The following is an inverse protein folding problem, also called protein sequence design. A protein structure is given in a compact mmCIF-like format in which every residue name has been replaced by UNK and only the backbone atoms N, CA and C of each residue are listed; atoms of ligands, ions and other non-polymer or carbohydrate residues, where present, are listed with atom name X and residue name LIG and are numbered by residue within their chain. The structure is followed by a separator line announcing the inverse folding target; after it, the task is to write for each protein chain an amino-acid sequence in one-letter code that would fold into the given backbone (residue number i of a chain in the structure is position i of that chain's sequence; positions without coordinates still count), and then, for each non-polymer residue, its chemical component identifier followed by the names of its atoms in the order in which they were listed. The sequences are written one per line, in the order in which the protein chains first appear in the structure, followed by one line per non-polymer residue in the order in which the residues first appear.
data_IF_007257633813
#
_entry.id   IF_007257633813
#
_cell.length_a   1.000
_cell.length_b   1.000
_cell.length_c   1.000
_cell.angle_alpha   90.00
_cell.angle_beta   90.00
_cell.angle_gamma   90.00
#
_symmetry.space_group_name_H-M   'P 1'
#
loop_
_entity.id
_entity.type
_entity.pdbx_description
1 polymer ?
#
# COMPACT_ATOMS: atom_id res chain seq x y z
N UNK A 1 -39.37 -93.77 -43.04
CA UNK A 1 -39.11 -93.62 -41.71
C UNK A 1 -37.94 -94.94 -41.49
N UNK A 2 -37.24 -94.18 -40.24
CA UNK A 2 -37.57 -93.27 -39.18
C UNK A 2 -36.84 -92.01 -39.11
N UNK A 3 -37.45 -90.93 -38.54
CA UNK A 3 -36.68 -89.59 -37.90
C UNK A 3 -35.82 -89.93 -36.82
N UNK A 4 -34.70 -89.02 -36.71
CA UNK A 4 -34.47 -87.53 -35.53
C UNK A 4 -33.54 -86.72 -35.81
N UNK A 5 -33.57 -85.56 -35.81
CA UNK A 5 -34.23 -84.84 -35.34
C UNK A 5 -32.60 -84.13 -34.68
N UNK A 6 -32.33 -82.77 -35.35
CA UNK A 6 -31.79 -81.28 -34.80
C UNK A 6 -30.99 -81.30 -34.03
N UNK A 7 -29.52 -80.71 -33.76
CA UNK A 7 -29.42 -79.42 -33.13
C UNK A 7 -28.06 -78.84 -33.38
N UNK A 8 -28.31 -77.51 -33.26
CA UNK A 8 -27.60 -76.39 -33.86
C UNK A 8 -25.99 -76.58 -33.19
N UNK A 9 -25.47 -76.09 -34.23
CA UNK A 9 -23.66 -75.11 -33.96
C UNK A 9 -23.86 -73.99 -34.76
N UNK A 10 -23.93 -72.73 -33.86
CA UNK A 10 -23.86 -71.49 -35.12
C UNK A 10 -22.43 -71.34 -35.52
N UNK A 11 -21.90 -70.57 -36.22
CA UNK A 11 -21.40 -69.99 -37.01
C UNK A 11 -19.78 -69.39 -36.13
N UNK A 12 -19.08 -69.82 -36.23
CA UNK A 12 -17.53 -69.90 -35.52
C UNK A 12 -16.84 -68.52 -35.61
N UNK A 13 -16.89 -67.68 -34.71
CA UNK A 13 -16.50 -66.52 -33.90
C UNK A 13 -15.14 -66.59 -34.52
N UNK A 14 -14.48 -66.15 -35.50
CA UNK A 14 -12.94 -65.79 -35.83
C UNK A 14 -12.46 -64.96 -35.12
N UNK A 15 -11.31 -64.77 -34.20
CA UNK A 15 -10.70 -63.79 -33.33
C UNK A 15 -10.86 -62.25 -34.11
N UNK A 16 -11.07 -61.72 -33.38
CA UNK A 16 -11.21 -60.05 -33.72
C UNK A 16 -9.51 -59.82 -33.08
N UNK A 17 -9.26 -59.04 -34.52
CA UNK A 17 -7.87 -58.37 -34.85
C UNK A 17 -7.57 -57.67 -33.22
N UNK A 18 -6.36 -58.43 -32.26
CA UNK A 18 -6.17 -57.45 -30.94
C UNK A 18 -5.81 -56.13 -31.60
N UNK A 19 -6.09 -54.64 -31.31
CA UNK A 19 -5.83 -53.42 -31.81
C UNK A 19 -4.83 -53.28 -31.08
N UNK A 20 -3.96 -52.83 -31.96
CA UNK A 20 -2.18 -53.14 -31.35
C UNK A 20 -2.54 -51.08 -31.29
N UNK A 21 -2.00 -50.82 -30.17
CA UNK A 21 -1.83 -49.22 -29.83
C UNK A 21 -1.28 -48.73 -31.00
N UNK A 22 -1.76 -48.19 -31.68
CA UNK A 22 -1.35 -46.74 -33.03
C UNK A 22 0.23 -46.73 -32.60
N UNK A 23 1.64 -46.68 -33.20
CA UNK A 23 2.34 -46.10 -32.60
C UNK A 23 2.49 -44.68 -32.43
N UNK A 24 2.42 -43.86 -31.00
CA UNK A 24 1.90 -42.62 -30.76
C UNK A 24 3.00 -41.93 -31.74
N UNK A 25 3.07 -41.27 -32.30
CA UNK A 25 3.47 -40.40 -32.84
C UNK A 25 4.24 -39.25 -31.80
N UNK A 26 5.92 -39.52 -32.01
CA UNK A 26 6.66 -38.93 -30.92
C UNK A 26 6.25 -37.53 -31.06
N UNK A 27 5.90 -36.69 -29.80
CA UNK A 27 4.87 -35.55 -29.51
C UNK A 27 6.16 -35.03 -29.39
N UNK A 28 6.28 -33.82 -30.50
CA UNK A 28 7.48 -33.16 -30.65
C UNK A 28 7.12 -31.73 -29.00
N UNK A 29 7.91 -31.76 -28.00
CA UNK A 29 7.12 -30.74 -27.07
C UNK A 29 8.21 -29.49 -27.47
N UNK A 30 6.95 -28.33 -27.69
CA UNK A 30 7.68 -27.01 -27.87
C UNK A 30 7.10 -26.68 -26.38
N UNK A 31 8.70 -25.75 -26.17
CA UNK A 31 8.33 -25.32 -25.27
C UNK A 31 9.02 -23.63 -25.49
N UNK A 32 8.06 -22.51 -25.20
CA UNK A 32 8.22 -21.26 -25.76
C UNK A 32 8.61 -21.24 -27.41
N UNK A 33 9.66 -20.55 -28.19
CA UNK A 33 10.13 -21.16 -29.44
C UNK A 33 11.15 -22.27 -29.82
N UNK A 34 11.50 -22.92 -28.66
CA UNK A 34 12.26 -24.47 -28.80
C UNK A 34 11.86 -25.63 -28.59
N UNK A 35 12.47 -26.40 -29.91
CA UNK A 35 12.09 -27.64 -29.92
C UNK A 35 12.67 -28.68 -28.72
N UNK A 36 12.14 -29.31 -28.04
CA UNK A 36 12.17 -29.99 -27.20
C UNK A 36 13.27 -31.42 -27.81
N UNK A 37 14.31 -31.70 -27.76
CA UNK A 37 14.89 -33.08 -28.34
C UNK A 37 14.34 -34.12 -27.65
N UNK A 38 14.10 -35.26 -28.89
CA UNK A 38 13.39 -36.65 -28.66
C UNK A 38 14.38 -37.52 -27.82
N UNK A 39 15.99 -37.26 -27.95
CA UNK A 39 16.53 -38.02 -27.10
C UNK A 39 17.23 -37.40 -26.06
N UNK A 40 16.54 -36.45 -25.56
CA UNK A 40 16.88 -35.76 -24.31
C UNK A 40 16.52 -36.52 -23.09
N UNK A 41 17.96 -36.89 -22.35
CA UNK A 41 17.76 -37.40 -21.01
C UNK A 41 18.53 -36.55 -20.06
N UNK A 42 17.59 -36.36 -18.50
CA UNK A 42 17.12 -37.68 -18.33
C UNK A 42 15.32 -37.35 -18.81
N UNK A 43 14.46 -38.83 -19.12
CA UNK A 43 13.76 -38.35 -19.83
C UNK A 43 11.93 -37.77 -18.77
N UNK A 44 12.45 -37.72 -17.62
CA UNK A 44 11.77 -36.76 -16.49
C UNK A 44 11.82 -34.94 -16.88
N UNK A 45 12.76 -34.77 -17.24
CA UNK A 45 13.15 -33.64 -18.06
C UNK A 45 12.68 -33.44 -19.57
N UNK A 46 12.46 -33.89 -19.85
CA UNK A 46 11.84 -34.12 -21.14
C UNK A 46 10.70 -34.24 -21.54
N UNK A 47 9.61 -35.03 -20.29
CA UNK A 47 8.86 -34.89 -19.89
C UNK A 47 8.45 -33.69 -19.41
N UNK A 48 8.95 -33.20 -18.67
CA UNK A 48 8.58 -31.91 -17.45
C UNK A 48 8.89 -30.78 -18.78
N UNK A 49 9.73 -30.82 -19.62
CA UNK A 49 9.92 -29.44 -20.77
C UNK A 49 8.25 -29.33 -21.58
N UNK A 50 7.91 -30.87 -22.04
CA UNK A 50 6.61 -31.02 -22.91
C UNK A 50 5.59 -30.90 -21.94
N UNK A 51 5.35 -30.61 -20.68
CA UNK A 51 4.38 -30.33 -19.69
C UNK A 51 4.40 -28.88 -19.61
N UNK A 52 5.65 -28.31 -19.58
CA UNK A 52 5.29 -26.88 -19.31
C UNK A 52 5.13 -25.99 -20.62
N UNK A 53 5.29 -26.94 -21.63
CA UNK A 53 4.90 -26.12 -23.04
C UNK A 53 3.29 -26.26 -23.09
N UNK A 54 2.98 -27.10 -22.33
CA UNK A 54 1.00 -27.47 -22.68
C UNK A 54 0.50 -26.35 -21.62
N UNK A 55 0.69 -26.50 -20.30
CA UNK A 55 0.68 -25.97 -19.43
C UNK A 55 0.60 -24.28 -19.47
N UNK A 56 1.26 -23.38 -19.74
CA UNK A 56 1.88 -22.63 -20.80
C UNK A 56 0.88 -21.96 -21.68
N UNK A 57 0.19 -22.90 -22.74
CA UNK A 57 -0.50 -22.41 -23.51
C UNK A 57 -2.11 -22.75 -23.32
N UNK A 58 -2.21 -23.58 -21.97
CA UNK A 58 -3.63 -23.19 -21.44
C UNK A 58 -3.41 -22.31 -20.43
N UNK A 59 -2.22 -21.85 -20.16
CA UNK A 59 -2.36 -20.40 -19.05
C UNK A 59 -2.71 -19.35 -20.13
N UNK A 60 -2.29 -19.08 -21.04
CA UNK A 60 -2.62 -18.27 -22.51
C UNK A 60 -4.17 -18.24 -23.13
N UNK A 61 -4.78 -19.47 -22.76
CA UNK A 61 -6.19 -19.56 -23.31
C UNK A 61 -7.22 -18.89 -22.03
N UNK A 62 -6.67 -18.89 -20.84
CA UNK A 62 -7.39 -18.55 -19.98
C UNK A 62 -7.86 -16.76 -19.87
N UNK A 63 -9.52 -16.96 -19.75
CA UNK A 63 -9.93 -15.66 -19.72
C UNK A 63 -9.56 -15.11 -18.29
N UNK A 64 -9.00 -14.94 -17.22
CA UNK A 64 -8.75 -15.04 -16.55
C UNK A 64 -6.99 -14.68 -15.74
N UNK A 65 -6.42 -13.73 -15.77
CA UNK A 65 -4.93 -14.31 -15.24
C UNK A 65 -4.71 -14.38 -14.13
N UNK A 66 -4.18 -15.22 -13.80
CA UNK A 66 -3.57 -15.73 -12.46
C UNK A 66 -2.31 -15.77 -12.34
N UNK A 67 -1.54 -14.61 -11.57
CA UNK A 67 -0.34 -14.18 -11.77
C UNK A 67 0.28 -15.00 -10.82
N UNK A 68 0.11 -15.62 -9.53
CA UNK A 68 0.43 -16.28 -9.09
C UNK A 68 0.85 -17.88 -9.38
N UNK A 69 -0.28 -18.57 -10.15
CA UNK A 69 0.20 -19.99 -11.12
C UNK A 69 1.48 -19.76 -12.05
N UNK A 70 1.23 -18.12 -12.60
CA UNK A 70 2.16 -18.02 -13.71
C UNK A 70 3.34 -17.71 -13.49
N UNK A 71 3.86 -17.23 -11.36
CA UNK A 71 4.76 -17.25 -11.53
C UNK A 71 5.48 -18.38 -11.64
N UNK A 72 4.93 -19.79 -10.64
CA UNK A 72 5.16 -20.88 -10.39
C UNK A 72 5.19 -21.82 -11.89
N UNK A 73 4.81 -20.90 -13.16
CA UNK A 73 5.17 -21.87 -14.45
C UNK A 73 6.70 -21.31 -15.24
N UNK A 74 6.50 -20.22 -14.42
CA UNK A 74 8.20 -19.22 -14.41
C UNK A 74 9.19 -19.93 -14.13
N UNK A 75 8.96 -20.55 -12.96
CA UNK A 75 9.49 -20.99 -11.46
C UNK A 75 10.14 -22.29 -12.19
N UNK A 76 9.26 -23.27 -12.64
CA UNK A 76 9.45 -24.76 -12.96
C UNK A 76 10.04 -24.16 -14.40
N UNK A 77 9.98 -23.51 -15.29
CA UNK A 77 10.66 -23.59 -16.70
C UNK A 77 11.71 -22.80 -16.49
N UNK A 78 12.52 -22.12 -15.31
CA UNK A 78 13.96 -21.70 -14.79
C UNK A 78 14.82 -23.00 -14.47
N UNK A 79 14.05 -23.19 -13.65
CA UNK A 79 14.50 -25.07 -13.20
C UNK A 79 14.68 -25.95 -14.81
N UNK A 80 14.02 -25.83 -15.28
CA UNK A 80 14.17 -26.93 -16.36
C UNK A 80 14.88 -26.56 -17.37
N UNK A 81 14.95 -25.26 -17.93
CA UNK A 81 16.19 -24.74 -18.54
C UNK A 81 17.36 -25.06 -18.03
N UNK A 82 17.95 -24.68 -17.10
CA UNK A 82 19.42 -24.87 -16.06
C UNK A 82 19.35 -26.09 -16.35
N UNK A 83 19.06 -26.96 -15.80
CA UNK A 83 19.07 -28.31 -15.87
C UNK A 83 19.53 -28.79 -16.85
N UNK A 84 18.77 -28.27 -18.32
CA UNK A 84 18.64 -28.56 -19.59
C UNK A 84 19.97 -28.03 -20.17
N UNK A 85 20.77 -26.93 -19.52
CA UNK A 85 21.44 -26.09 -19.98
C UNK A 85 23.12 -26.80 -19.17
N UNK A 86 22.92 -27.54 -17.85
CA UNK A 86 23.87 -28.25 -17.41
C UNK A 86 24.36 -29.39 -18.15
N UNK A 87 23.57 -30.49 -18.55
CA UNK A 87 23.52 -31.05 -19.53
C UNK A 87 24.07 -31.04 -21.04
N UNK A 88 23.67 -29.89 -21.60
CA UNK A 88 23.85 -29.62 -22.67
C UNK A 88 25.20 -28.83 -23.13
N UNK A 89 25.36 -28.39 -22.15
CA UNK A 89 26.30 -27.23 -21.85
C UNK A 89 25.89 -25.42 -22.46
N UNK A 90 25.09 -25.77 -22.94
CA UNK A 90 24.14 -24.29 -23.68
C UNK A 90 24.00 -23.16 -23.18
N UNK A 91 24.76 -22.15 -23.27
CA UNK A 91 25.14 -21.05 -22.65
C UNK A 91 23.71 -19.87 -22.57
N UNK A 92 23.07 -20.37 -24.13
CA UNK A 92 21.80 -19.73 -24.60
C UNK A 92 20.66 -20.21 -23.24
N UNK A 93 20.31 -21.75 -23.14
CA UNK A 93 19.72 -22.34 -22.38
C UNK A 93 19.95 -21.19 -20.71
N UNK A 94 21.10 -21.57 -20.70
CA UNK A 94 21.12 -20.44 -18.96
C UNK A 94 20.76 -19.00 -19.30
N UNK A 95 21.05 -18.26 -20.13
CA UNK A 95 20.35 -16.74 -20.62
C UNK A 95 18.71 -17.42 -20.30
N UNK A 96 18.19 -18.31 -21.21
CA UNK A 96 16.90 -18.63 -20.96
C UNK A 96 16.06 -18.64 -20.02
N UNK A 97 17.25 -19.79 -19.13
CA UNK A 97 17.05 -20.01 -17.51
C UNK A 97 16.80 -18.63 -16.69
N UNK A 98 17.38 -18.17 -16.60
CA UNK A 98 17.86 -16.50 -15.62
C UNK A 98 16.53 -15.69 -16.08
N UNK A 99 16.24 -15.41 -17.73
CA UNK A 99 15.03 -14.94 -18.29
C UNK A 99 14.14 -15.05 -17.72
N UNK A 100 13.89 -17.07 -17.73
CA UNK A 100 12.36 -17.49 -16.81
C UNK A 100 12.25 -16.91 -15.22
N UNK A 101 13.49 -16.85 -14.86
CA UNK A 101 13.42 -16.52 -13.08
C UNK A 101 13.18 -15.19 -12.98
N UNK A 102 13.79 -14.39 -13.77
CA UNK A 102 13.35 -12.66 -13.81
C UNK A 102 11.92 -12.83 -13.71
N UNK A 103 11.65 -13.12 -14.72
CA UNK A 103 9.67 -13.26 -15.54
C UNK A 103 9.29 -14.13 -14.15
N UNK A 104 9.47 -15.37 -13.65
CA UNK A 104 8.73 -15.67 -12.22
C UNK A 104 8.82 -14.31 -11.27
N UNK A 105 10.04 -13.66 -10.95
CA UNK A 105 10.35 -12.74 -10.21
C UNK A 105 9.29 -11.30 -10.07
N UNK A 106 8.95 -10.87 -11.82
CA UNK A 106 8.34 -9.73 -12.11
C UNK A 106 6.78 -10.46 -12.22
N UNK A 107 6.27 -11.56 -12.06
CA UNK A 107 4.84 -12.25 -11.89
C UNK A 107 4.65 -12.39 -10.91
N UNK A 108 5.55 -12.84 -9.69
CA UNK A 108 5.38 -12.28 -7.94
C UNK A 108 5.14 -11.04 -7.73
N UNK A 109 6.07 -9.94 -7.99
CA UNK A 109 6.37 -8.38 -7.94
C UNK A 109 4.77 -8.15 -7.91
N UNK A 110 4.31 -8.35 -9.80
CA UNK A 110 2.63 -8.18 -10.09
C UNK A 110 1.74 -8.69 -8.88
N UNK A 111 1.86 -10.13 -8.86
CA UNK A 111 1.08 -10.60 -8.07
C UNK A 111 0.62 -9.79 -6.37
N UNK A 112 2.23 -9.60 -6.22
CA UNK A 112 2.17 -8.84 -4.72
C UNK A 112 1.58 -7.75 -4.67
N UNK A 113 2.00 -6.79 -5.76
CA UNK A 113 1.23 -5.56 -6.26
C UNK A 113 -0.78 -5.58 -5.82
N UNK A 114 -1.08 -6.24 -6.86
CA UNK A 114 -2.27 -6.95 -6.83
C UNK A 114 -3.01 -7.45 -5.77
N UNK A 115 -2.49 -8.16 -4.99
CA UNK A 115 -3.08 -9.28 -3.49
C UNK A 115 -2.02 -8.87 -2.28
N UNK A 116 -1.12 -8.06 -2.46
CA UNK A 116 -0.86 -7.85 -1.22
C UNK A 116 0.14 -8.69 -0.13
N UNK A 117 0.43 -9.89 -0.52
CA UNK A 117 0.60 -11.11 -0.22
C UNK A 117 2.24 -11.56 -0.38
N UNK A 118 3.11 -11.81 0.89
CA UNK A 118 4.35 -12.37 0.46
C UNK A 118 4.45 -13.46 0.79
N UNK A 119 5.85 -14.32 0.32
CA UNK A 119 5.99 -15.67 -0.09
C UNK A 119 6.58 -16.35 1.54
N UNK A 120 6.51 -15.15 2.54
CA UNK A 120 6.92 -16.13 4.05
C UNK A 120 5.63 -15.51 4.80
N UNK A 121 5.51 -16.65 5.75
CA UNK A 121 4.16 -17.03 6.66
C UNK A 121 4.52 -15.30 7.51
N UNK A 122 5.24 -14.45 7.32
CA UNK A 122 5.44 -13.24 8.37
C UNK A 122 4.66 -12.47 7.25
N UNK A 123 3.62 -11.87 7.54
CA UNK A 123 3.25 -10.29 6.95
C UNK A 123 4.33 -9.48 6.31
N UNK A 124 4.46 -9.32 4.58
CA UNK A 124 5.58 -8.36 4.34
C UNK A 124 5.65 -7.08 5.37
N UNK A 125 6.50 -6.63 5.62
CA UNK A 125 6.88 -5.75 6.22
C UNK A 125 6.40 -4.63 5.11
N UNK A 126 5.30 -3.90 5.83
CA UNK A 126 4.41 -2.77 4.77
C UNK A 126 5.35 -1.47 4.99
N UNK A 127 5.94 -1.03 3.79
CA UNK A 127 6.98 0.07 3.61
C UNK A 127 6.17 1.65 3.78
N UNK A 128 7.16 1.62 5.23
CA UNK A 128 6.42 2.78 5.71
C UNK A 128 7.06 4.32 5.17
N UNK A 129 6.17 5.29 5.24
CA UNK A 129 6.86 6.86 4.63
C UNK A 129 7.95 7.19 5.58
N UNK A 130 7.50 7.24 6.68
CA UNK A 130 8.04 7.32 7.76
C UNK A 130 9.06 6.33 7.82
N UNK A 131 10.26 6.03 8.10
CA UNK A 131 11.05 4.63 8.56
C UNK A 131 11.60 4.97 9.57
N UNK A 132 11.32 4.07 10.76
CA UNK A 132 12.00 4.25 11.97
C UNK A 132 11.25 4.58 13.17
N UNK A 133 11.41 4.53 14.07
CA UNK A 133 10.44 4.45 15.45
C UNK A 133 10.90 6.11 15.64
N UNK A 134 12.06 6.89 16.03
CA UNK A 134 12.35 8.44 16.03
C UNK A 134 11.70 9.19 15.35
N UNK A 135 11.15 9.12 14.00
CA UNK A 135 10.13 9.60 13.16
C UNK A 135 8.97 9.56 13.40
N UNK A 136 8.58 8.34 14.17
CA UNK A 136 6.89 8.02 14.51
C UNK A 136 6.70 8.76 16.06
N UNK A 137 8.06 8.80 16.75
CA UNK A 137 7.93 9.71 18.44
C UNK A 137 7.58 11.02 17.52
N UNK A 138 8.88 11.79 16.73
CA UNK A 138 8.55 13.22 16.40
C UNK A 138 7.28 13.54 15.72
N UNK A 139 6.35 12.74 15.16
CA UNK A 139 5.16 13.01 14.42
C UNK A 139 4.30 13.23 16.07
N UNK A 140 4.50 12.22 16.47
CA UNK A 140 3.40 11.83 17.88
C UNK A 140 3.54 13.56 18.92
N UNK A 141 5.01 13.43 18.68
CA UNK A 141 5.27 14.99 19.30
C UNK A 141 4.62 16.28 18.92
N UNK A 142 4.69 16.83 17.58
CA UNK A 142 4.08 17.66 16.85
C UNK A 142 2.68 17.46 16.94
N UNK A 143 1.99 16.46 16.82
CA UNK A 143 0.91 16.15 16.94
C UNK A 143 -0.08 16.57 18.33
N UNK A 144 0.87 16.41 19.38
CA UNK A 144 0.07 16.79 20.88
C UNK A 144 0.65 18.32 21.01
N UNK A 145 2.28 18.41 20.17
CA UNK A 145 2.12 20.11 20.83
C UNK A 145 0.91 21.35 20.14
N UNK A 146 0.46 20.88 18.49
CA UNK A 146 -0.38 21.53 18.16
C UNK A 146 -1.81 21.02 18.57
N UNK A 147 -2.15 20.30 19.37
CA UNK A 147 -3.51 19.99 20.05
C UNK A 147 -3.63 20.81 21.13
N UNK A 148 -2.49 20.66 21.82
CA UNK A 148 -2.17 21.30 23.84
C UNK A 148 -2.13 23.33 23.28
N UNK A 149 -1.44 23.90 21.87
CA UNK A 149 -1.08 25.00 21.54
C UNK A 149 -1.22 25.60 20.36
N UNK A 150 -2.54 25.22 19.82
CA UNK A 150 -3.24 25.71 19.14
C UNK A 150 -3.95 26.99 19.13
N UNK A 151 -3.82 28.36 18.27
CA UNK A 151 -4.06 29.34 19.20
C UNK A 151 -5.54 29.89 18.90
N UNK A 152 -6.58 28.92 18.33
CA UNK A 152 -7.65 29.29 17.80
C UNK A 152 -8.86 27.86 18.13
N UNK A 153 -9.79 28.02 18.57
CA UNK A 153 -10.52 26.56 18.77
C UNK A 153 -10.59 25.90 17.01
N UNK A 154 -11.35 24.82 17.31
CA UNK A 154 -12.03 24.05 16.33
C UNK A 154 -10.82 23.58 15.25
N UNK A 155 -11.65 22.36 14.40
CA UNK A 155 -10.90 21.45 13.39
C UNK A 155 -10.37 22.07 12.02
N UNK A 156 -10.87 23.34 12.01
CA UNK A 156 -10.22 24.02 10.64
C UNK A 156 -8.87 24.80 10.93
N UNK A 157 -9.29 25.82 12.23
CA UNK A 157 -7.81 26.52 12.97
C UNK A 157 -6.45 25.48 13.01
N UNK A 158 -7.15 24.21 13.90
CA UNK A 158 -5.99 23.17 14.78
C UNK A 158 -5.27 22.74 13.20
N UNK A 159 -6.28 22.01 11.91
CA UNK A 159 -5.43 21.79 10.55
C UNK A 159 -4.77 22.61 10.25
N UNK A 160 -4.91 24.05 9.79
CA UNK A 160 -4.12 25.02 9.36
C UNK A 160 -2.79 24.87 10.28
N UNK A 161 -3.20 25.23 11.99
CA UNK A 161 -2.01 25.42 12.59
C UNK A 161 -1.10 24.15 12.34
N UNK A 162 -1.32 23.30 12.36
CA UNK A 162 -0.29 21.92 12.47
C UNK A 162 0.02 21.80 11.02
N UNK A 163 -0.02 22.61 9.74
CA UNK A 163 0.36 23.05 8.25
C UNK A 163 1.74 23.61 9.14
N UNK A 164 1.00 24.67 9.29
CA UNK A 164 2.10 26.14 9.31
C UNK A 164 3.46 25.54 10.68
N UNK A 165 2.67 25.13 11.60
CA UNK A 165 3.98 24.56 12.44
C UNK A 165 4.83 23.56 11.92
N UNK A 166 4.55 22.30 11.09
CA UNK A 166 5.36 21.39 10.05
C UNK A 166 6.38 22.13 9.24
N UNK A 167 5.85 23.40 8.75
CA UNK A 167 6.68 24.36 7.90
C UNK A 167 7.47 25.30 8.35
N UNK A 168 7.10 25.35 9.46
CA UNK A 168 8.35 26.23 10.84
C UNK A 168 9.28 25.75 11.74
N UNK A 169 9.03 24.38 12.12
CA UNK A 169 9.28 23.59 12.93
C UNK A 169 10.71 23.83 13.55
N UNK A 170 11.79 23.52 12.61
CA UNK A 170 12.68 23.87 12.76
C UNK A 170 13.78 25.31 13.43
N UNK A 171 13.52 26.40 12.72
CA UNK A 171 13.64 27.45 13.55
C UNK A 171 12.42 28.36 13.44
N UNK A 172 11.54 28.81 13.64
CA UNK A 172 9.92 29.42 13.22
C UNK A 172 10.14 29.73 12.99
N UNK A 173 10.59 30.12 11.48
CA UNK A 173 9.98 30.35 10.02
C UNK A 173 9.93 29.36 9.27
N UNK A 174 9.37 29.69 8.15
CA UNK A 174 9.51 28.99 6.87
C UNK A 174 8.44 29.43 5.38
N UNK A 175 8.42 28.97 4.20
CA UNK A 175 8.26 29.52 3.18
C UNK A 175 6.63 28.86 3.20
N UNK A 176 5.35 29.62 2.73
CA UNK A 176 4.00 28.92 2.26
C UNK A 176 3.70 29.60 0.75
N UNK A 177 3.33 28.60 0.04
CA UNK A 177 1.69 29.42 -0.83
C UNK A 177 0.82 29.22 -0.44
N UNK A 178 0.07 29.86 -1.48
CA UNK A 178 -1.27 30.15 -1.27
C UNK A 178 -1.96 28.23 -1.35
N UNK A 179 -1.54 27.31 -2.39
CA UNK A 179 -1.99 26.26 -2.46
C UNK A 179 -2.07 25.43 -0.93
N UNK A 180 -0.76 25.32 -0.01
CA UNK A 180 -0.74 25.21 0.82
C UNK A 180 -1.84 24.97 1.88
N UNK A 181 -2.34 26.24 1.76
CA UNK A 181 -3.58 26.82 2.31
C UNK A 181 -4.80 26.46 1.78
N UNK A 182 -5.25 27.04 0.80
CA UNK A 182 -6.44 25.98 -0.22
C UNK A 182 -6.32 25.17 -0.69
N UNK A 183 -5.57 23.81 -0.39
CA UNK A 183 -5.21 22.62 -0.33
C UNK A 183 -6.10 22.11 0.95
N UNK A 184 -6.26 22.55 1.92
CA UNK A 184 -6.56 22.23 2.83
C UNK A 184 -8.17 21.72 3.35
N UNK A 185 -9.06 23.03 2.12
CA UNK A 185 -10.48 23.00 2.19
C UNK A 185 -11.03 23.25 3.31
N UNK A 186 -10.51 24.63 3.63
CA UNK A 186 -11.19 25.29 5.06
C UNK A 186 -12.69 25.84 4.10
N UNK A 187 -13.57 26.23 5.31
CA UNK A 187 -14.61 27.00 4.90
C UNK A 187 -13.91 28.31 4.43
N UNK A 188 -13.36 29.33 5.21
CA UNK A 188 -13.05 30.69 5.33
C UNK A 188 -11.38 30.80 5.18
N UNK A 189 -10.32 30.18 4.55
CA UNK A 189 -9.10 30.07 4.78
C UNK A 189 -8.46 31.52 4.73
N UNK A 190 -8.93 32.76 4.25
CA UNK A 190 -8.60 34.08 4.47
C UNK A 190 -8.88 34.47 6.08
N UNK A 191 -10.29 34.71 6.55
CA UNK A 191 -10.68 35.06 7.99
C UNK A 191 -9.92 34.18 8.67
N UNK A 192 -9.42 33.03 8.58
CA UNK A 192 -8.49 32.16 9.50
C UNK A 192 -7.13 32.62 9.54
N UNK A 193 -6.36 32.88 8.33
CA UNK A 193 -4.88 33.18 8.34
C UNK A 193 -5.08 34.75 9.52
N UNK A 194 -5.83 35.47 8.75
CA UNK A 194 -6.37 37.12 9.57
C UNK A 194 -6.40 36.82 10.93
N UNK A 195 -6.96 36.35 11.48
CA UNK A 195 -7.24 35.64 13.10
C UNK A 195 -5.87 35.48 13.38
N UNK A 196 -5.14 34.23 12.84
CA UNK A 196 -3.41 33.93 13.52
C UNK A 196 -2.69 35.21 13.47
N UNK A 197 -2.79 36.04 12.44
CA UNK A 197 -1.93 36.84 12.15
C UNK A 197 -2.25 38.40 13.11
N UNK A 198 -3.70 38.44 13.20
CA UNK A 198 -4.10 39.59 13.75
C UNK A 198 -3.53 38.98 15.36
N UNK A 199 -4.14 37.79 16.30
CA UNK A 199 -3.40 37.36 17.36
C UNK A 199 -1.95 37.29 17.11
N UNK A 200 -1.16 37.78 16.46
CA UNK A 200 0.17 37.44 16.48
C UNK A 200 0.67 35.99 16.63
N UNK A 201 -0.06 35.14 16.55
CA UNK A 201 0.63 33.44 16.21
C UNK A 201 1.64 34.02 14.95
N UNK A 202 0.86 34.18 14.11
CA UNK A 202 1.84 34.04 12.53
C UNK A 202 1.63 35.03 12.21
N UNK A 203 3.00 35.44 11.54
CA UNK A 203 3.97 36.65 10.81
C UNK A 203 3.72 36.52 9.63
N UNK A 204 3.52 37.64 8.79
CA UNK A 204 3.85 37.54 7.16
C UNK A 204 4.24 39.01 7.19
N UNK A 205 5.35 38.73 6.23
CA UNK A 205 5.65 40.38 5.49
C UNK A 205 4.68 41.32 4.33
N UNK A 206 3.52 40.91 4.45
CA UNK A 206 2.27 41.42 3.56
C UNK A 206 1.08 40.88 3.73
N UNK A 207 0.29 41.00 2.81
CA UNK A 207 -1.30 40.85 3.16
C UNK A 207 -1.56 39.64 3.34
N UNK A 208 -2.79 38.90 3.84
CA UNK A 208 -3.25 37.71 3.55
C UNK A 208 -3.82 37.28 2.39
N UNK A 209 -4.28 38.28 1.47
CA UNK A 209 -4.23 38.13 -0.04
C UNK A 209 -2.97 37.97 -0.87
N UNK A 210 -2.01 38.40 -0.46
CA UNK A 210 -0.77 38.09 -1.04
C UNK A 210 -0.68 36.91 -0.90
N UNK A 211 -0.24 36.08 0.52
CA UNK A 211 -0.38 34.78 0.74
C UNK A 211 -0.93 34.07 -0.22
N UNK A 212 -2.20 34.11 -0.36
CA UNK A 212 -3.20 33.40 -1.08
C UNK A 212 -3.11 33.07 -2.26
N UNK A 213 -2.70 34.24 -2.89
CA UNK A 213 -2.13 35.00 -4.37
C UNK A 213 -0.91 34.10 -4.30
N UNK A 214 -0.12 33.62 -4.04
CA UNK A 214 1.55 33.60 -3.92
C UNK A 214 0.95 31.93 -4.43
N UNK A 215 2.38 31.50 -5.17
CA UNK A 215 2.99 30.67 -6.14
C UNK A 215 4.14 30.31 -5.90
N UNK A 216 4.39 28.75 -6.10
CA UNK A 216 5.87 28.28 -5.93
C UNK A 216 6.90 28.99 -6.45
N UNK A 217 7.24 30.04 -7.18
CA UNK A 217 7.67 30.89 -8.06
C UNK A 217 8.28 32.17 -6.44
N UNK A 218 7.20 32.64 -6.37
CA UNK A 218 6.98 33.73 -4.82
C UNK A 218 6.62 33.17 -3.84
N UNK A 219 6.92 32.42 -3.05
CA UNK A 219 6.73 31.81 -1.89
C UNK A 219 6.79 33.02 -0.57
N UNK A 220 5.63 32.96 -0.16
CA UNK A 220 5.33 33.98 1.03
C UNK A 220 6.28 33.57 2.57
N UNK A 221 7.28 34.16 2.99
CA UNK A 221 7.81 33.56 3.94
C UNK A 221 7.27 33.78 5.15
N UNK A 222 7.45 32.96 6.13
CA UNK A 222 6.16 33.37 7.45
C UNK A 222 6.80 32.91 8.66
N UNK A 223 6.76 33.22 9.14
CA UNK A 223 7.13 33.34 10.99
C UNK A 223 5.88 33.08 11.90
N UNK A 224 6.60 31.81 12.70
CA UNK A 224 5.37 31.00 14.14
C UNK A 224 6.57 31.92 15.18
N UNK A 225 6.09 33.31 16.00
CA UNK A 225 7.35 33.41 17.09
C UNK A 225 7.65 32.15 18.44
N UNK A 226 6.65 31.69 18.55
CA UNK A 226 6.80 30.72 19.86
C UNK A 226 7.44 29.27 19.06
N UNK A 227 8.06 29.30 18.03
CA UNK A 227 8.26 27.73 17.82
C UNK A 227 9.88 28.56 16.95
N UNK A 228 10.18 29.86 17.39
CA UNK A 228 11.70 30.76 17.11
C UNK A 228 12.43 29.71 18.22
N UNK A 229 13.51 28.73 17.97
CA UNK A 229 14.34 29.17 19.16
C UNK A 229 15.01 30.27 20.04
N UNK A 230 14.72 30.38 21.06
CA UNK A 230 15.35 31.43 22.13
C UNK A 230 16.88 31.16 22.26
N UNK A 231 17.89 32.22 22.42
CA UNK A 231 19.33 32.27 22.51
C UNK A 231 19.68 31.08 23.56
N UNK A 232 19.44 31.15 24.50
CA UNK A 232 19.25 30.42 25.75
C UNK A 232 18.32 29.06 26.15
N UNK A 233 17.42 28.94 25.20
CA UNK A 233 16.89 27.37 25.46
C UNK A 233 16.09 27.46 23.78
N UNK A 234 16.35 25.33 23.93
CA UNK A 234 15.69 24.79 22.51
C UNK A 234 14.15 25.35 22.33
N UNK A 235 14.37 25.08 20.93
CA UNK A 235 12.54 25.66 20.59
C UNK A 235 12.25 24.01 21.06
N UNK A 236 11.04 24.15 20.48
CA UNK A 236 9.72 22.93 21.06
C UNK A 236 9.76 21.38 20.68
N UNK A 237 10.49 21.39 19.47
CA UNK A 237 11.48 20.64 18.75
C UNK A 237 12.60 20.34 18.42
N UNK A 238 12.95 18.87 19.21
CA UNK A 238 14.70 18.98 18.67
C UNK A 238 14.80 18.14 17.63
N UNK A 239 13.94 18.24 16.31
CA UNK A 239 14.30 17.41 15.20
C UNK A 239 14.70 18.49 13.99
N UNK A 240 16.26 18.31 13.47
CA UNK A 240 17.02 18.64 12.77
C UNK A 240 16.25 19.08 11.15
N UNK A 241 16.72 20.10 10.22
CA UNK A 241 16.36 20.25 9.38
C UNK A 241 16.19 19.17 8.21
N UNK A 242 16.85 17.76 8.49
CA UNK A 242 16.84 16.75 7.59
C UNK A 242 15.25 16.09 7.67
N UNK A 243 15.21 15.92 9.20
CA UNK A 243 13.54 15.39 9.55
C UNK A 243 12.30 16.51 8.91
N UNK A 244 12.50 17.68 9.48
CA UNK A 244 11.31 18.21 8.90
C UNK A 244 10.68 17.97 7.83
N UNK A 245 11.26 18.18 6.69
CA UNK A 245 10.51 17.59 5.43
C UNK A 245 10.41 16.46 4.91
N UNK A 246 10.82 15.51 6.42
CA UNK A 246 9.53 13.83 5.70
C UNK A 246 8.55 14.31 6.79
N UNK A 247 8.03 14.88 7.82
CA UNK A 247 7.39 14.95 8.39
C UNK A 247 5.79 15.75 7.80
N UNK A 248 7.13 16.85 7.53
CA UNK A 248 5.46 17.77 6.67
C UNK A 248 5.02 16.81 5.79
N UNK A 249 6.37 16.36 4.63
CA UNK A 249 5.90 15.24 3.71
C UNK A 249 4.72 14.43 4.08
N UNK A 250 4.97 13.76 4.93
CA UNK A 250 4.19 12.40 5.87
C UNK A 250 2.42 13.16 6.13
N UNK A 251 2.19 13.99 6.95
CA UNK A 251 1.34 15.07 7.22
C UNK A 251 0.68 15.51 5.85
N UNK A 252 1.20 15.52 4.82
CA UNK A 252 0.51 15.84 3.59
C UNK A 252 0.07 15.07 2.46
N UNK A 253 0.87 13.72 2.98
CA UNK A 253 0.11 12.66 2.12
C UNK A 253 -1.12 11.77 3.19
N UNK A 254 -1.14 12.40 4.52
CA UNK A 254 -2.18 12.28 4.28
C UNK A 254 -3.36 12.91 4.84
N UNK A 255 -3.65 13.85 5.18
CA UNK A 255 -4.04 15.00 4.90
C UNK A 255 -5.13 15.23 3.48
N UNK A 256 -4.37 15.50 2.34
CA UNK A 256 -4.25 15.83 1.05
C UNK A 256 -4.49 13.53 0.53
N UNK A 257 -5.11 13.10 1.12
CA UNK A 257 -5.15 11.25 0.90
C UNK A 257 -6.07 11.28 -0.55
N UNK A 258 -6.03 10.57 -1.62
CA UNK A 258 -7.02 10.85 -2.87
C UNK A 258 -8.41 10.69 -2.46
N UNK A 259 -8.72 9.39 -1.63
CA UNK A 259 -9.57 9.48 -1.19
C UNK A 259 -10.74 10.29 -0.01
N UNK A 260 -10.25 10.55 0.96
CA UNK A 260 -10.42 11.68 2.16
C UNK A 260 -10.49 12.83 1.17
N UNK A 261 -9.78 13.33 -0.11
CA UNK A 261 -10.24 14.68 -1.06
C UNK A 261 -11.51 14.41 -1.60
N UNK A 262 -11.57 13.31 -2.17
CA UNK A 262 -12.42 13.37 -3.21
C UNK A 262 -14.02 12.90 -2.19
N UNK A 263 -13.98 12.40 -0.83
CA UNK A 263 -15.08 12.20 -0.24
C UNK A 263 -15.72 13.37 0.60
N UNK A 264 -14.23 14.75 0.46
CA UNK A 264 -14.38 15.94 0.99
C UNK A 264 -14.49 15.83 2.86
N UNK A 265 -13.72 15.35 3.12
CA UNK A 265 -13.47 14.91 4.26
C UNK A 265 -13.04 16.54 5.29
N UNK A 266 -13.67 16.33 6.33
CA UNK A 266 -13.82 17.79 6.65
C UNK A 266 -12.06 17.84 7.04
N UNK A 267 -11.54 18.90 8.03
CA UNK A 267 -10.76 19.04 8.61
C UNK A 267 -10.81 18.11 9.99
N UNK A 268 -11.62 17.73 10.89
CA UNK A 268 -11.88 17.04 12.03
C UNK A 268 -11.65 15.51 12.18
N UNK A 269 -12.21 15.16 10.51
CA UNK A 269 -11.75 13.70 10.10
C UNK A 269 -10.42 14.24 9.46
N UNK A 270 -10.01 14.84 9.21
CA UNK A 270 -8.23 14.84 8.56
C UNK A 270 -7.72 14.95 9.63
N UNK A 271 -7.90 15.99 10.77
CA UNK A 271 -7.22 15.25 12.08
C UNK A 271 -7.20 14.16 12.74
N UNK A 272 -8.07 13.46 12.48
CA UNK A 272 -8.47 12.02 13.14
C UNK A 272 -7.75 10.83 12.35
N UNK A 273 -7.54 11.07 10.90
CA UNK A 273 -6.87 10.46 10.31
C UNK A 273 -5.47 10.15 10.83
N UNK A 274 -4.76 11.30 10.94
CA UNK A 274 -3.54 11.88 11.42
C UNK A 274 -3.14 11.13 12.73
N UNK A 275 -3.97 11.40 13.61
CA UNK A 275 -4.08 10.86 14.71
C UNK A 275 -4.06 8.98 14.67
N UNK A 276 -4.94 9.16 14.17
CA UNK A 276 -5.00 7.03 14.01
C UNK A 276 -3.77 6.27 13.25
N UNK A 277 -3.35 7.56 12.77
CA UNK A 277 -2.32 6.93 11.84
C UNK A 277 -0.79 7.05 12.47
N UNK A 278 -0.80 7.86 13.50
CA UNK A 278 0.41 7.45 14.97
C UNK A 278 -0.18 6.72 16.20
N UNK A 279 -1.47 5.86 16.24
CA UNK A 279 -2.20 5.56 17.52
C UNK A 279 -2.40 3.87 16.62
N UNK A 280 -1.66 3.12 16.27
CA UNK A 280 -1.70 1.94 15.56
C UNK A 280 -1.34 0.84 15.76
N UNK A 281 -1.15 0.27 15.77
CA UNK A 281 0.59 -1.04 15.46
C UNK A 281 0.83 -1.20 14.26
N UNK A 282 1.75 -2.31 13.71
CA UNK A 282 2.54 -2.36 12.77
C UNK A 282 0.94 -3.18 11.60
N UNK A 283 0.28 -3.78 12.38
CA UNK A 283 -0.53 -4.37 11.72
C UNK A 283 -1.48 -3.71 11.03
N UNK A 284 -2.01 -2.07 11.81
CA UNK A 284 -2.97 -1.10 11.51
C UNK A 284 -3.83 -1.10 12.23
N UNK A 285 -4.10 -2.26 13.87
CA UNK A 285 -5.23 -1.84 14.43
C UNK A 285 -5.02 -0.79 15.08
N UNK A 286 -6.16 -0.20 15.85
CA UNK A 286 -6.07 1.49 16.55
C UNK A 286 -5.63 0.53 18.19
N UNK A 287 -4.69 1.54 18.71
CA UNK A 287 -4.14 1.68 20.11
C UNK A 287 -3.24 -0.02 20.22
N UNK A 288 -2.35 0.61 20.84
CA UNK A 288 -1.84 -1.08 21.48
C UNK A 288 -2.34 -2.21 21.40
N UNK A 289 -1.86 -3.07 20.75
CA UNK A 289 -2.46 -4.45 20.57
C UNK A 289 -3.89 -4.16 20.23
N UNK A 290 -4.24 -3.42 19.14
CA UNK A 290 -5.56 -3.57 18.92
C UNK A 290 -6.72 -2.60 19.99
N UNK A 291 -6.33 -2.49 21.26
CA UNK A 291 -7.37 -2.10 22.65
C UNK A 291 -8.25 -1.28 22.10
N UNK A 292 -7.57 -0.23 21.10
CA UNK A 292 -8.45 0.97 20.52
C UNK A 292 -7.46 2.44 21.58
N UNK A 293 -8.04 3.73 20.34
CA UNK A 293 -7.57 4.98 21.31
C UNK A 293 -8.80 5.17 21.85
N UNK A 294 -8.52 5.57 23.44
CA UNK A 294 -9.86 6.36 23.99
C UNK A 294 -10.22 7.77 23.25
N UNK A 295 -11.64 7.27 23.32
CA UNK A 295 -12.35 8.28 22.32
C UNK A 295 -12.71 9.67 22.56
N UNK A 296 -12.37 10.16 24.39
CA UNK A 296 -11.76 11.77 24.52
C UNK A 296 -10.36 12.31 24.14
N UNK A 297 -9.38 11.39 23.81
CA UNK A 297 -8.48 11.65 23.47
C UNK A 297 -8.49 11.65 21.85
N UNK A 298 -9.27 10.64 21.05
CA UNK A 298 -9.33 11.00 19.64
C UNK A 298 -10.02 12.66 19.21
N UNK A 299 -11.10 12.53 20.14
CA UNK A 299 -11.85 13.75 19.98
C UNK A 299 -11.19 14.84 20.07
N UNK A 300 -10.66 14.88 21.24
CA UNK A 300 -9.52 15.61 21.52
C UNK A 300 -8.46 16.30 20.48
N UNK A 301 -8.04 15.47 20.23
CA UNK A 301 -6.63 15.69 19.02
C UNK A 301 -7.76 15.91 17.73
N UNK A 302 -8.89 16.01 17.18
CA UNK A 302 -9.32 16.40 16.49
C UNK A 302 -10.32 18.03 16.45
N UNK A 303 -10.08 18.26 17.45
CA UNK A 303 -10.79 19.41 17.96
C UNK A 303 -12.00 19.30 17.82
N UNK A 304 -12.86 18.20 17.92
CA UNK A 304 -13.98 18.10 18.03
C UNK A 304 -14.88 17.64 19.16
N UNK A 305 -15.99 17.70 20.23
CA UNK A 305 -16.46 17.66 21.15
C UNK A 305 -16.94 15.82 20.65
N UNK A 306 -16.68 15.07 22.26
CA UNK A 306 -16.96 13.06 21.90
C UNK A 306 -17.98 13.47 21.23
N UNK A 307 -19.08 13.98 21.10
CA UNK A 307 -20.72 13.47 20.24
C UNK A 307 -20.71 13.67 19.16
N UNK A 308 -19.27 14.47 18.31
CA UNK A 308 -19.17 14.81 17.50
C UNK A 308 -17.99 13.46 16.32
N UNK A 309 -17.51 12.96 17.16
CA UNK A 309 -16.05 11.95 17.27
C UNK A 309 -17.02 10.68 15.29
N UNK A 310 -18.33 10.43 16.10
CA UNK A 310 -19.01 9.36 15.22
C UNK A 310 -19.04 9.97 13.91
N UNK A 311 -19.90 10.71 13.39
CA UNK A 311 -19.50 11.08 12.26
C UNK A 311 -18.04 11.28 11.28
N UNK A 312 -16.83 11.68 12.41
CA UNK A 312 -15.56 11.66 11.78
C UNK A 312 -15.12 10.27 11.52
N UNK A 313 -15.67 9.14 12.22
CA UNK A 313 -15.18 8.07 12.04
C UNK A 313 -16.00 7.44 10.90
N UNK A 314 -17.17 7.72 10.99
CA UNK A 314 -18.06 7.52 9.37
C UNK A 314 -17.49 7.90 8.02
N UNK A 315 -16.62 9.65 7.87
CA UNK A 315 -16.33 9.60 6.94
C UNK A 315 -14.85 8.72 6.76
N UNK A 316 -14.28 8.65 7.68
CA UNK A 316 -12.72 7.42 7.29
C UNK A 316 -13.13 6.22 7.20
N UNK A 317 -14.48 6.01 7.18
CA UNK A 317 -14.87 4.38 6.70
C UNK A 317 -15.55 4.37 5.38
N UNK A 318 -16.29 5.61 5.20
CA UNK A 318 -16.74 5.95 3.74
C UNK A 318 -15.75 6.11 2.54
N UNK A 319 -14.77 6.86 3.28
CA UNK A 319 -13.41 7.10 2.32
C UNK A 319 -12.64 6.27 2.26
N UNK A 320 -12.68 5.01 2.89
CA UNK A 320 -12.17 3.60 2.75
C UNK A 320 -10.36 4.04 3.14
N UNK A 321 -10.46 4.82 4.46
CA UNK A 321 -9.01 5.07 5.47
C UNK A 321 -9.46 4.09 6.63
N UNK A 322 -10.69 3.73 7.28
CA UNK A 322 -10.48 2.64 7.92
C UNK A 322 -11.52 1.15 7.09
N UNK A 323 -10.62 0.59 6.96
CA UNK A 323 -11.60 -1.40 7.28
C UNK A 323 -12.45 -1.09 7.87
N UNK A 324 -11.94 -0.58 8.70
CA UNK A 324 -13.63 -1.50 10.11
C UNK A 324 -13.17 -0.37 11.23
N UNK A 325 -14.08 -0.22 12.20
CA UNK A 325 -14.26 1.02 13.06
C UNK A 325 -15.48 0.60 13.83
N UNK A 326 -15.51 0.72 15.12
CA UNK A 326 -16.03 0.56 15.94
C UNK A 326 -16.14 1.20 17.03
N UNK A 327 -16.94 2.68 17.75
CA UNK A 327 -16.86 3.62 18.70
C UNK A 327 -17.42 2.95 19.66
N UNK A 328 -17.01 3.11 21.26
CA UNK A 328 -17.97 3.32 22.17
C UNK A 328 -18.19 4.26 22.94
N UNK A 329 -18.31 4.36 24.23
CA UNK A 329 -18.10 5.46 24.91
C UNK A 329 -16.69 6.09 25.31
N UNK A 330 -16.06 4.89 25.32
CA UNK A 330 -14.62 5.21 26.17
C UNK A 330 -13.61 4.47 24.86
N UNK A 331 -13.71 4.10 23.92
CA UNK A 331 -12.60 3.84 23.04
C UNK A 331 -13.25 4.09 21.77
N UNK A 332 -12.52 3.89 20.74
CA UNK A 332 -12.55 4.13 19.04
C UNK A 332 -11.26 2.75 19.11
N UNK A 333 -12.18 1.62 18.69
CA UNK A 333 -11.30 0.61 18.12
C UNK A 333 -11.37 0.49 16.44
N UNK A 334 -11.18 -0.13 15.74
CA UNK A 334 -10.82 -0.65 14.31
C UNK A 334 -9.40 -0.98 13.38
N UNK A 335 -9.26 -0.90 12.32
CA UNK A 335 -8.13 -0.62 11.72
C UNK A 335 -7.95 -0.04 10.35
N UNK A 336 -6.85 0.22 10.29
CA UNK A 336 -6.64 0.87 9.44
C UNK A 336 -6.79 0.00 7.91
N UNK A 337 -7.15 1.00 6.93
CA UNK A 337 -7.16 0.48 5.69
C UNK A 337 -5.75 0.18 5.24
N UNK A 338 -5.60 -1.28 3.97
CA UNK A 338 -4.35 -1.76 3.62
C UNK A 338 -4.09 -0.86 2.83
N UNK A 339 -4.22 0.08 2.25
CA UNK A 339 -4.05 1.26 1.18
C UNK A 339 -3.40 2.46 1.96
N UNK A 340 -3.73 2.56 3.60
CA UNK A 340 -2.97 3.80 4.27
C UNK A 340 -2.07 3.26 4.93
N UNK A 341 -1.94 1.90 5.42
CA UNK A 341 -0.92 1.47 6.34
C UNK A 341 0.88 1.81 5.90
N UNK A 342 0.89 1.71 5.05
CA UNK A 342 2.25 3.26 3.94
C UNK A 342 2.65 3.95 5.24
N UNK A 343 1.84 4.81 5.62
CA UNK A 343 1.42 6.12 6.22
C UNK A 343 0.98 6.25 7.57
N UNK A 344 1.11 4.85 8.32
CA UNK A 344 1.17 4.60 9.36
C UNK A 344 2.41 4.94 10.21
N UNK A 345 2.30 5.21 11.77
CA UNK A 345 3.52 5.64 12.35
C UNK A 345 3.28 4.11 13.84
N UNK A 346 3.78 3.51 13.60
CA UNK A 346 3.18 2.08 14.62
C UNK A 346 3.78 2.42 16.21
N UNK A 347 2.71 2.56 17.20
CA UNK A 347 3.09 2.17 18.54
C UNK A 347 3.99 1.41 18.47
N UNK A 348 5.36 1.03 19.41
CA UNK A 348 6.52 0.38 19.52
C UNK A 348 6.04 -1.07 20.05
#
# INVERSE_FOLDING_TARGET
PPHSAQEAAGPRKVPVPRSAPAPRRPRHGKIAQRIVPYELRPLALRDELVELGDLFRAYQQRTEPDLAYLADLHTRKARAFATWAEITGDGCLRRDARRAEQAADAARLQHQQRTGQTPDGGRAAVARLLTGHVLWEHARTVLAHVADHAPLPGPQARLLTLVLTLRTAHTGSGNLVGQDVTALGLSEPEALVEQLTGCGWLVLPGTVGELLASRPENATPVTVPCLTPRQDAAGPFTFGRKTRPKLSGWAQKVISDKKLRKAKATAGARLLALTLATQCGSDGRIGPHGQGAGAGFAASRSAVAPGELQPLVDQLVAADWLAEAALDDTHLTGRLSERVLPLSCPLA
#
